data_IF_852262447340
#
_entry.id   IF_852262447340
#
_cell.length_a   1.000
_cell.length_b   1.000
_cell.length_c   1.000
_cell.angle_alpha   90.00
_cell.angle_beta   90.00
_cell.angle_gamma   90.00
#
_symmetry.space_group_name_H-M   'P 1'
#
loop_
_entity.id
_entity.type
_entity.pdbx_description
1 polymer ?
#
# COMPACT_ATOMS: atom_id res chain seq x y z
N UNK A 1 19.86 -12.90 11.46
CA UNK A 1 18.41 -12.94 10.57
C UNK A 1 19.49 -13.66 9.10
N UNK A 2 20.14 -12.90 8.34
CA UNK A 2 20.39 -13.21 7.42
C UNK A 2 20.89 -14.93 7.09
N UNK A 3 21.82 -15.58 8.06
CA UNK A 3 22.37 -16.63 8.41
C UNK A 3 21.01 -17.52 8.05
N UNK A 4 20.18 -17.01 8.94
CA UNK A 4 18.98 -18.25 9.29
C UNK A 4 17.57 -18.50 8.19
N UNK A 5 17.93 -17.58 7.08
CA UNK A 5 16.92 -17.82 5.89
C UNK A 5 18.24 -18.40 5.06
N UNK A 6 19.51 -18.02 4.78
CA UNK A 6 20.56 -19.02 4.06
C UNK A 6 20.26 -20.52 4.36
N UNK A 7 20.48 -20.83 5.91
CA UNK A 7 20.71 -22.01 6.35
C UNK A 7 19.56 -22.99 6.31
N UNK A 8 18.10 -22.06 6.26
CA UNK A 8 16.58 -23.07 5.88
C UNK A 8 16.41 -22.80 4.66
N UNK A 9 17.50 -22.37 3.79
CA UNK A 9 16.66 -22.42 2.45
C UNK A 9 14.94 -21.47 2.39
N UNK A 10 14.46 -20.52 3.61
CA UNK A 10 13.82 -19.92 3.21
C UNK A 10 13.43 -18.63 2.29
N UNK A 11 12.65 -18.58 1.60
CA UNK A 11 12.27 -17.94 0.15
C UNK A 11 11.22 -16.60 0.91
N UNK A 12 11.79 -15.59 -0.03
CA UNK A 12 10.76 -14.02 0.44
C UNK A 12 10.37 -14.25 -1.29
N UNK A 13 8.85 -13.83 -1.12
CA UNK A 13 8.27 -13.30 -2.26
C UNK A 13 8.24 -11.72 -2.58
N UNK A 14 8.32 -10.76 -3.12
CA UNK A 14 8.65 -9.21 -3.35
C UNK A 14 7.06 -9.54 -4.60
N UNK A 15 5.95 -8.76 -4.00
CA UNK A 15 4.29 -8.42 -4.51
C UNK A 15 4.75 -6.68 -4.89
N UNK A 16 4.60 -6.43 -5.77
CA UNK A 16 4.46 -5.15 -6.32
C UNK A 16 3.05 -5.18 -6.48
N UNK A 17 2.92 -3.87 -7.63
CA UNK A 17 1.39 -3.36 -7.83
C UNK A 17 0.97 -4.07 -8.83
N UNK A 18 1.40 -4.79 -9.62
CA UNK A 18 0.99 -5.70 -10.78
C UNK A 18 -0.25 -6.33 -10.32
N UNK A 19 -0.47 -7.08 -9.21
CA UNK A 19 -1.39 -7.96 -8.78
C UNK A 19 -2.71 -7.03 -9.16
N UNK A 20 -2.65 -5.82 -8.59
CA UNK A 20 -3.89 -4.90 -8.42
C UNK A 20 -4.29 -4.89 -9.91
N UNK A 21 -3.51 -4.64 -10.85
CA UNK A 21 -3.90 -4.43 -12.32
C UNK A 21 -4.78 -5.44 -12.92
N UNK A 22 -4.44 -7.11 -12.76
CA UNK A 22 -5.00 -7.94 -13.50
C UNK A 22 -6.54 -8.14 -13.13
N UNK A 23 -6.88 -7.21 -11.98
CA UNK A 23 -8.48 -7.30 -12.51
C UNK A 23 -9.05 -6.04 -11.46
N UNK A 24 -9.24 -5.03 -11.65
CA UNK A 24 -9.71 -3.27 -11.33
C UNK A 24 -10.97 -3.51 -10.93
N UNK A 25 -11.87 -4.61 -11.82
CA UNK A 25 -13.41 -4.79 -11.05
C UNK A 25 -13.37 -5.20 -9.42
N UNK A 26 -12.21 -5.67 -9.12
CA UNK A 26 -12.19 -5.92 -7.08
C UNK A 26 -11.15 -5.13 -6.65
N UNK A 27 -9.95 -4.92 -7.46
CA UNK A 27 -9.13 -3.93 -7.07
C UNK A 27 -9.06 -2.74 -6.94
N UNK A 28 -8.48 -1.66 -6.68
CA UNK A 28 -7.96 -0.63 -6.99
C UNK A 28 -6.51 -0.38 -7.75
N UNK A 29 -6.78 1.19 -9.02
CA UNK A 29 -5.58 1.30 -9.72
C UNK A 29 -4.86 2.94 -9.41
N UNK A 30 -3.48 2.26 -8.69
CA UNK A 30 -2.78 3.80 -8.56
C UNK A 30 -2.46 4.82 -9.57
N UNK A 31 -2.70 4.59 -10.60
CA UNK A 31 -2.98 5.48 -11.68
C UNK A 31 -3.85 6.30 -11.69
N UNK A 32 -5.36 5.26 -11.45
CA UNK A 32 -6.53 6.39 -11.19
C UNK A 32 -6.61 7.25 -10.09
N UNK A 33 -5.83 6.77 -8.65
CA UNK A 33 -6.07 7.47 -7.87
C UNK A 33 -5.30 8.52 -7.87
N UNK A 34 -4.28 8.93 -8.93
CA UNK A 34 -3.37 9.64 -8.90
C UNK A 34 -4.14 10.99 -9.78
N UNK A 35 -4.87 10.32 -11.00
CA UNK A 35 -5.46 11.06 -12.00
C UNK A 35 -6.80 12.00 -10.99
N UNK A 36 -7.33 11.05 -10.37
CA UNK A 36 -8.40 11.89 -9.50
C UNK A 36 -8.11 12.85 -7.96
N UNK A 37 -6.58 12.70 -7.87
CA UNK A 37 -6.03 13.80 -6.64
C UNK A 37 -4.99 14.86 -8.09
N UNK A 38 -4.79 14.08 -8.87
CA UNK A 38 -4.59 15.61 -9.75
C UNK A 38 -5.87 16.90 -10.34
N UNK A 39 -7.09 15.70 -10.92
CA UNK A 39 -8.04 16.92 -11.44
C UNK A 39 -8.61 17.44 -10.27
N UNK A 40 -9.19 16.50 -8.75
CA UNK A 40 -9.96 17.03 -7.58
C UNK A 40 -8.89 18.58 -6.56
N UNK A 41 -7.71 18.08 -6.73
CA UNK A 41 -6.84 19.39 -6.38
C UNK A 41 -6.53 20.27 -6.97
N UNK A 42 -6.62 20.27 -8.15
CA UNK A 42 -5.73 20.82 -9.76
C UNK A 42 -4.02 20.99 -9.34
N UNK A 43 -3.79 19.99 -9.06
CA UNK A 43 -2.23 19.73 -8.77
C UNK A 43 -1.53 19.11 -10.28
N UNK A 44 -0.77 20.32 -10.60
CA UNK A 44 -0.06 20.57 -11.62
C UNK A 44 1.10 19.40 -11.84
N UNK A 45 0.64 18.11 -11.17
CA UNK A 45 1.73 17.10 -11.64
C UNK A 45 1.86 16.00 -12.79
N UNK A 46 3.05 16.13 -13.53
CA UNK A 46 3.47 15.26 -14.90
C UNK A 46 3.00 13.96 -14.40
N UNK A 47 1.95 12.86 -14.40
CA UNK A 47 1.99 11.86 -14.03
C UNK A 47 2.96 10.63 -15.08
N UNK A 48 3.14 11.37 -16.71
CA UNK A 48 3.32 10.80 -17.23
C UNK A 48 4.83 10.85 -17.49
N UNK A 49 5.78 11.19 -16.67
CA UNK A 49 7.04 11.08 -16.37
C UNK A 49 7.41 9.89 -16.35
N UNK A 50 8.01 9.21 -17.00
CA UNK A 50 8.71 7.97 -16.89
C UNK A 50 9.38 7.34 -15.61
N UNK A 51 10.59 8.91 -15.46
CA UNK A 51 11.47 9.52 -14.56
C UNK A 51 10.83 9.61 -13.10
N UNK A 52 9.89 10.01 -13.30
CA UNK A 52 9.38 10.43 -11.71
C UNK A 52 8.53 8.93 -11.38
N UNK A 53 9.14 8.45 -10.48
CA UNK A 53 8.00 7.46 -9.61
C UNK A 53 7.30 8.08 -8.87
N UNK A 54 6.15 7.12 -8.24
CA UNK A 54 5.02 7.39 -7.52
C UNK A 54 5.62 7.78 -6.30
N UNK A 55 6.15 7.96 -5.29
CA UNK A 55 6.64 9.02 -4.27
C UNK A 55 7.54 10.33 -4.59
N UNK A 56 8.01 10.33 -5.73
CA UNK A 56 8.44 11.71 -5.58
C UNK A 56 6.80 12.45 -6.64
N UNK A 57 6.27 12.13 -7.13
CA UNK A 57 4.96 12.58 -7.27
C UNK A 57 4.30 12.81 -6.65
N UNK A 58 3.94 12.47 -5.42
CA UNK A 58 3.37 12.55 -4.20
C UNK A 58 3.98 13.87 -3.62
N UNK A 59 5.58 13.96 -3.23
CA UNK A 59 6.20 14.29 -3.00
C UNK A 59 5.84 16.06 -3.34
N UNK A 60 5.94 16.09 -4.71
CA UNK A 60 5.24 17.39 -5.48
C UNK A 60 4.38 17.50 -5.22
N UNK A 61 3.37 16.89 -5.17
CA UNK A 61 1.75 16.91 -4.74
C UNK A 61 1.79 17.86 -3.36
N UNK A 62 2.90 17.60 -2.16
CA UNK A 62 2.23 18.48 -1.42
C UNK A 62 3.44 19.58 -1.18
N UNK A 63 4.43 19.72 -1.91
CA UNK A 63 5.07 21.09 -2.20
C UNK A 63 4.41 22.26 -2.98
N UNK A 64 3.72 21.96 -4.33
CA UNK A 64 3.08 23.05 -4.93
C UNK A 64 2.29 23.80 -4.50
N UNK A 65 1.00 23.60 -3.35
CA UNK A 65 -0.07 24.58 -3.16
C UNK A 65 0.76 25.62 -2.30
N UNK A 66 0.73 26.94 -2.68
CA UNK A 66 1.03 28.07 -1.56
C UNK A 66 0.02 27.63 -0.85
N UNK A 67 -0.14 27.73 0.57
CA UNK A 67 -1.09 27.84 1.59
C UNK A 67 0.42 28.02 3.41
N UNK A 68 -0.84 28.75 3.78
CA UNK A 68 -0.09 29.25 4.96
C UNK A 68 -0.12 28.09 5.98
N UNK A 69 -0.57 26.59 5.86
CA UNK A 69 -0.32 25.67 6.70
C UNK A 69 0.86 25.23 6.64
N UNK A 70 1.29 24.38 7.48
CA UNK A 70 2.55 23.59 7.85
C UNK A 70 2.39 22.44 7.12
N UNK A 71 3.53 22.00 6.75
CA UNK A 71 3.81 20.56 5.99
C UNK A 71 3.00 19.62 6.95
N UNK A 72 2.96 19.44 8.03
CA UNK A 72 2.16 18.78 8.73
C UNK A 72 1.24 18.56 8.63
N UNK A 73 0.24 19.66 8.36
CA UNK A 73 -1.65 20.06 7.79
C UNK A 73 -2.19 19.27 6.68
N UNK A 74 -0.49 19.77 5.56
CA UNK A 74 -0.70 19.51 4.02
C UNK A 74 -0.63 18.18 4.18
N UNK A 75 0.62 17.36 4.51
CA UNK A 75 0.70 16.11 4.79
C UNK A 75 -0.40 14.55 4.98
N UNK A 76 -1.40 15.24 6.53
CA UNK A 76 -2.05 14.97 6.72
C UNK A 76 -3.32 15.01 6.35
N UNK A 77 -3.46 16.05 5.62
CA UNK A 77 -4.57 16.81 4.63
C UNK A 77 -4.52 15.68 3.64
N UNK A 78 -3.32 15.35 2.91
CA UNK A 78 -3.14 14.60 1.47
C UNK A 78 -3.39 12.76 2.01
N UNK A 79 -3.29 12.60 2.78
CA UNK A 79 -3.07 11.84 3.22
C UNK A 79 -4.87 10.86 3.19
N UNK A 80 -5.43 12.23 4.07
CA UNK A 80 -6.97 11.89 4.39
C UNK A 80 -7.70 11.73 2.89
N UNK A 81 -6.74 12.11 1.98
CA UNK A 81 -7.51 12.45 0.61
C UNK A 81 -7.54 11.12 -0.17
N UNK A 82 -6.30 10.57 -0.41
CA UNK A 82 -5.83 9.26 -0.60
C UNK A 82 -6.60 8.60 0.01
N UNK A 83 -6.08 8.13 1.08
CA UNK A 83 -7.86 6.95 1.97
C UNK A 83 -9.06 7.10 1.90
N UNK A 84 -9.20 8.54 1.31
CA UNK A 84 -10.88 8.68 0.81
C UNK A 84 -10.98 8.01 -0.85
N UNK A 85 -10.38 8.53 -1.42
CA UNK A 85 -10.25 8.25 -2.94
C UNK A 85 -10.31 6.64 -3.33
N UNK A 86 -9.30 6.34 -2.11
CA UNK A 86 -8.80 4.06 -2.05
C UNK A 86 -10.35 3.98 -1.26
N UNK A 87 -10.85 4.41 -0.47
CA UNK A 87 -12.18 3.96 -0.07
C UNK A 87 -13.53 3.97 -1.25
N UNK A 88 -13.29 4.74 -2.00
CA UNK A 88 -14.19 5.14 -3.05
C UNK A 88 -14.13 4.10 -4.11
N UNK A 89 -12.99 4.34 -4.56
CA UNK A 89 -12.70 2.98 -5.56
C UNK A 89 -12.69 1.73 -5.36
N UNK A 90 -12.83 0.89 -3.55
CA UNK A 90 -12.96 -0.15 -3.85
C UNK A 90 -14.91 -0.23 -2.94
N UNK A 91 -15.05 0.51 -3.28
CA UNK A 91 -16.59 0.90 -2.73
C UNK A 91 -17.66 -0.57 -3.12
N UNK A 92 -17.95 -1.73 -2.89
CA UNK A 92 -18.84 -2.25 -3.06
C UNK A 92 -17.84 -3.72 -3.55
N UNK A 93 -16.26 -3.83 -3.66
CA UNK A 93 -15.53 -4.31 -4.18
C UNK A 93 -15.08 -4.87 -2.58
N UNK A 94 -14.20 -6.27 -2.76
CA UNK A 94 -13.60 -7.22 -1.96
C UNK A 94 -12.18 -6.71 -1.70
N UNK A 95 -12.29 -5.30 -2.74
CA UNK A 95 -10.55 -4.64 -2.02
C UNK A 95 -9.63 -5.79 -2.60
N UNK A 96 -9.71 -7.25 -2.78
CA UNK A 96 -8.66 -7.77 -3.26
C UNK A 96 -8.86 -8.96 -4.35
N UNK A 97 -8.26 -9.30 -5.38
CA UNK A 97 -8.91 -10.25 -6.33
C UNK A 97 -8.26 -11.92 -6.00
N UNK A 98 -8.81 -12.86 -7.02
CA UNK A 98 -8.35 -14.21 -6.74
C UNK A 98 -6.93 -14.31 -6.95
N UNK A 99 -6.19 -13.36 -7.46
CA UNK A 99 -4.09 -13.15 -7.82
C UNK A 99 -4.07 -13.35 -6.32
N UNK A 100 -4.65 -12.35 -5.67
CA UNK A 100 -4.26 -11.61 -4.05
C UNK A 100 -3.90 -13.49 -3.66
N UNK A 101 -5.19 -14.00 -3.61
CA UNK A 101 -5.61 -15.24 -2.85
C UNK A 101 -4.60 -16.27 -3.14
N UNK A 102 -4.10 -16.36 -4.73
CA UNK A 102 -3.45 -17.62 -5.23
C UNK A 102 -1.71 -17.09 -4.60
N UNK A 103 -1.40 -15.82 -4.61
CA UNK A 103 -0.26 -15.37 -4.38
C UNK A 103 -0.09 -15.72 -2.83
N UNK A 104 -1.12 -15.85 -1.87
CA UNK A 104 -1.18 -15.91 -0.32
C UNK A 104 -1.37 -17.22 -0.18
N UNK A 105 -1.34 -18.06 -1.05
CA UNK A 105 -1.61 -20.03 -1.19
C UNK A 105 0.06 -20.24 -1.41
N UNK A 106 0.66 -19.22 -2.33
CA UNK A 106 2.31 -20.13 -2.13
C UNK A 106 3.20 -20.06 -0.95
N UNK A 107 3.61 -21.12 -1.25
CA UNK A 107 4.95 -21.66 -0.08
C UNK A 107 5.92 -20.41 0.60
N UNK A 108 5.68 -19.53 0.50
CA UNK A 108 6.50 -18.18 0.67
C UNK A 108 5.71 -17.83 2.35
N UNK A 109 6.34 -17.82 3.69
CA UNK A 109 5.90 -17.42 4.81
C UNK A 109 6.02 -15.68 4.70
N UNK A 110 6.93 -15.80 4.25
CA UNK A 110 7.34 -13.72 4.16
C UNK A 110 7.84 -13.22 2.78
N UNK A 111 6.26 -12.43 2.66
CA UNK A 111 6.17 -11.30 1.49
C UNK A 111 6.55 -9.77 1.91
N UNK A 112 7.31 -9.42 0.53
CA UNK A 112 7.34 -8.13 1.02
C UNK A 112 6.53 -6.95 -0.75
N UNK A 113 6.22 -6.47 0.17
CA UNK A 113 5.18 -5.06 -0.92
C UNK A 113 5.68 -4.05 -0.81
N UNK A 114 5.60 -3.77 -1.87
CA UNK A 114 5.66 -1.78 -1.91
C UNK A 114 4.05 -1.56 -2.21
N UNK A 115 3.05 -2.40 -2.28
CA UNK A 115 1.62 -1.58 -1.73
C UNK A 115 1.43 -0.97 -0.58
N UNK A 116 0.45 -0.04 -0.87
CA UNK A 116 0.16 0.60 0.22
C UNK A 116 -1.30 0.21 0.90
N UNK A 117 -1.88 -0.32 0.12
CA UNK A 117 -3.13 -1.27 0.70
C UNK A 117 -3.07 -2.57 1.45
N UNK A 118 -4.03 -2.84 1.68
CA UNK A 118 -4.19 -4.54 2.39
C UNK A 118 -4.64 -5.73 1.30
N UNK A 119 -4.28 -5.45 0.42
CA UNK A 119 -5.17 -6.55 -0.52
C UNK A 119 -4.69 -7.64 -0.46
N UNK A 120 -3.57 -7.75 0.31
CA UNK A 120 -2.76 -9.39 0.36
C UNK A 120 -3.12 -9.81 1.87
N UNK A 121 -3.23 -8.80 2.79
CA UNK A 121 -3.78 -9.18 4.13
C UNK A 121 -5.28 -9.56 3.89
N UNK A 122 -6.53 -8.74 3.43
CA UNK A 122 -7.44 -9.28 3.00
C UNK A 122 -8.17 -9.84 2.30
N UNK A 123 -7.36 -11.04 1.28
CA UNK A 123 -7.52 -11.80 0.77
C UNK A 123 -7.40 -13.23 2.00
N UNK A 124 -6.59 -12.72 2.96
CA UNK A 124 -6.66 -13.99 3.89
C UNK A 124 -7.53 -13.82 4.96
N UNK A 125 -8.07 -12.75 5.25
CA UNK A 125 -8.98 -12.09 6.14
C UNK A 125 -9.61 -11.15 6.19
N UNK A 126 -10.99 -11.28 5.07
CA UNK A 126 -11.60 -9.87 4.55
C UNK A 126 -12.03 -8.71 5.86
N UNK A 127 -12.14 -9.10 6.80
CA UNK A 127 -11.77 -8.40 7.84
C UNK A 127 -10.94 -8.00 8.58
N UNK A 128 -9.80 -7.53 7.70
CA UNK A 128 -8.27 -7.32 8.18
C UNK A 128 -8.11 -5.97 8.73
N UNK A 129 -8.73 -5.09 8.18
CA UNK A 129 -8.52 -3.69 8.60
C UNK A 129 -9.41 -3.42 9.93
N UNK A 130 -9.98 -4.32 10.55
CA UNK A 130 -11.08 -4.22 11.78
C UNK A 130 -9.81 -4.66 12.81
N UNK A 131 -9.13 -6.00 12.27
CA UNK A 131 -7.94 -6.61 13.31
C UNK A 131 -6.90 -6.49 12.85
N UNK A 132 -6.76 -5.03 12.47
CA UNK A 132 -4.99 -4.61 12.10
C UNK A 132 -4.24 -5.07 12.83
N UNK A 133 -4.52 -4.49 14.45
CA UNK A 133 -3.67 -4.19 15.45
C UNK A 133 -3.14 -5.33 15.92
N UNK A 134 -4.40 -6.56 15.68
CA UNK A 134 -3.97 -7.92 16.45
C UNK A 134 -2.95 -8.26 15.84
N UNK A 135 -2.90 -8.05 13.99
CA UNK A 135 -2.38 -8.94 13.80
C UNK A 135 -0.47 -7.96 13.13
N UNK A 136 -0.63 -6.40 13.85
CA UNK A 136 0.90 -6.15 13.52
C UNK A 136 1.97 -6.77 14.46
N UNK A 137 2.93 -6.91 13.49
CA UNK A 137 4.15 -7.82 14.09
C UNK A 137 5.02 -6.77 14.95
N UNK A 138 5.24 -4.84 14.78
CA UNK A 138 5.59 -3.89 14.99
C UNK A 138 3.86 -2.95 15.86
N UNK A 139 4.38 -3.24 17.30
CA UNK A 139 3.36 -1.83 17.73
C UNK A 139 3.71 -0.45 18.12
N UNK A 140 5.21 -1.04 18.22
CA UNK A 140 5.71 0.35 18.67
C UNK A 140 6.19 1.53 17.79
N UNK A 141 6.11 1.03 16.16
CA UNK A 141 6.54 2.36 15.48
C UNK A 141 5.15 2.91 14.97
N UNK A 142 5.12 3.66 15.10
CA UNK A 142 3.90 4.74 14.37
C UNK A 142 4.13 5.94 13.68
N UNK A 143 4.90 6.63 13.65
CA UNK A 143 4.85 7.54 12.81
C UNK A 143 5.91 7.50 11.58
N UNK A 144 6.63 6.45 11.81
CA UNK A 144 7.63 6.23 9.90
C UNK A 144 7.36 5.11 9.28
N UNK A 145 7.11 4.28 10.34
CA UNK A 145 6.45 2.62 9.60
C UNK A 145 7.56 2.08 8.63
N UNK A 146 8.58 2.23 8.66
CA UNK A 146 9.71 1.55 8.48
C UNK A 146 9.87 0.28 8.56
N UNK A 147 9.45 -0.29 9.68
CA UNK A 147 9.22 -1.56 10.08
C UNK A 147 7.73 -2.01 9.68
N UNK A 148 7.14 -2.14 9.20
CA UNK A 148 5.30 -2.35 9.09
C UNK A 148 5.28 -3.63 8.68
N UNK A 149 5.23 -4.43 9.67
CA UNK A 149 5.03 -6.12 9.13
C UNK A 149 3.67 -5.98 9.95
N UNK A 150 2.96 -7.05 9.17
CA UNK A 150 1.53 -8.00 9.75
C UNK A 150 1.41 -9.60 9.75
N UNK A 151 1.50 -10.34 10.73
CA UNK A 151 1.29 -11.47 10.36
C UNK A 151 -0.14 -12.07 11.00
N UNK A 152 -0.36 -12.55 9.56
CA UNK A 152 -1.60 -13.29 9.34
C UNK A 152 -1.41 -14.17 8.53
N UNK A 153 -2.58 -15.33 9.69
CA UNK A 153 -1.77 -16.74 9.50
C UNK A 153 -1.06 -17.16 9.89
N UNK A 154 -0.26 -18.26 8.82
CA UNK A 154 1.24 -18.80 8.34
C UNK A 154 1.60 -17.31 7.65
N UNK A 155 2.02 -16.65 7.44
CA UNK A 155 1.98 -15.14 6.64
C UNK A 155 2.52 -14.14 6.94
N UNK A 156 3.62 -13.66 6.93
CA UNK A 156 4.28 -12.40 7.28
C UNK A 156 4.57 -11.82 6.31
N UNK A 157 3.36 -10.49 6.23
CA UNK A 157 3.26 -9.21 5.22
C UNK A 157 4.11 -7.86 6.00
N UNK A 158 5.48 -8.00 4.67
CA UNK A 158 6.10 -6.47 5.07
C UNK A 158 5.79 -5.44 4.14
N UNK A 159 5.39 -4.27 4.65
CA UNK A 159 4.99 -3.12 3.88
C UNK A 159 6.53 -2.26 3.73
N UNK A 160 7.22 -2.44 3.00
CA UNK A 160 8.31 -1.87 2.74
C UNK A 160 8.59 -0.14 1.91
N UNK A 161 7.71 0.52 2.60
CA UNK A 161 7.28 1.88 2.47
C UNK A 161 7.08 2.74 4.34
N UNK A 162 7.38 3.88 3.49
CA UNK A 162 6.93 4.11 4.86
C UNK A 162 6.00 5.93 4.82
#
# INVERSE_FOLDING_TARGET
>A
MVDSYQNQNKRVLLVGNGVNLIDSSQSFSWEALLQELKNTYGINVDLDNVFKPFPLAFDEMIHQKPSSNDFHDKLKTIKQKISHSIQKQIEGKRGFNQYHEKIMSLPYNDILTTNYDYSLQKSLTPEFLNLKEKFAINKQERKFNLKRGYSVSDKNIWHIHG
#
